data_IF_396030277072
#
_entry.id   IF_396030277072
#
_cell.length_a   1.000
_cell.length_b   1.000
_cell.length_c   1.000
_cell.angle_alpha   90.00
_cell.angle_beta   90.00
_cell.angle_gamma   90.00
#
_symmetry.space_group_name_H-M   'P 1'
#
loop_
_entity.id
_entity.type
_entity.pdbx_description
1 polymer ?
#
# COMPACT_ATOMS: atom_id res chain seq x y z
N UNK A 1 -4.56 9.89 -3.45
CA UNK A 1 -4.82 8.38 -3.70
C UNK A 1 -3.96 7.55 -2.83
N UNK A 2 -4.72 5.98 -2.69
CA UNK A 2 -3.59 4.79 -2.10
C UNK A 2 -3.16 5.01 -1.07
N UNK A 3 -2.95 6.03 -0.20
CA UNK A 3 -2.16 5.30 1.00
C UNK A 3 -1.60 3.94 1.05
N UNK A 4 -1.40 3.01 1.87
CA UNK A 4 -1.03 2.05 2.35
C UNK A 4 -2.00 1.37 0.94
N UNK A 5 -2.96 1.63 0.40
CA UNK A 5 -3.77 0.56 -0.17
C UNK A 5 -3.29 -0.32 -1.56
N UNK A 6 -2.17 0.80 -2.36
CA UNK A 6 -1.74 0.38 -3.17
C UNK A 6 -0.18 -1.13 -2.71
N UNK A 7 0.36 -0.65 -1.63
CA UNK A 7 1.41 -1.38 -1.31
C UNK A 7 0.73 -2.75 -0.69
N UNK A 8 -0.67 -2.72 -0.27
CA UNK A 8 -0.99 -4.42 -0.02
C UNK A 8 -1.91 -4.94 -1.36
N UNK A 9 -2.18 -3.79 -2.41
CA UNK A 9 -3.38 -4.18 -3.33
C UNK A 9 -3.09 -6.08 -4.06
N UNK A 10 -2.06 -6.02 -4.20
CA UNK A 10 -1.81 -7.11 -4.83
C UNK A 10 -2.04 -8.57 -4.19
N UNK A 11 -1.56 -8.10 -2.55
CA UNK A 11 -1.66 -9.49 -1.38
C UNK A 11 -2.87 -9.48 -1.44
N UNK A 12 -3.84 -8.26 -1.11
CA UNK A 12 -5.07 -8.61 -0.74
C UNK A 12 -6.19 -8.81 -1.69
N UNK A 13 -5.71 -8.61 -3.24
CA UNK A 13 -6.12 -9.41 -3.80
C UNK A 13 -6.49 -10.60 -4.29
N UNK A 14 -4.98 -11.19 -4.14
CA UNK A 14 -5.06 -12.83 -3.72
C UNK A 14 -5.69 -13.45 -2.81
N UNK A 15 -5.44 -12.56 -1.37
CA UNK A 15 -6.42 -13.51 -0.43
C UNK A 15 -7.73 -13.37 -0.88
N UNK A 16 -8.39 -12.35 -1.34
CA UNK A 16 -9.80 -11.93 -1.51
C UNK A 16 -10.47 -13.09 -2.36
N UNK A 17 -9.66 -13.53 -3.50
CA UNK A 17 -9.64 -14.17 -4.54
C UNK A 17 -9.62 -15.61 -4.22
N UNK A 18 -8.79 -15.94 -2.66
CA UNK A 18 -8.54 -17.40 -2.39
C UNK A 18 -9.95 -17.92 -1.57
N UNK A 19 -10.47 -16.30 -0.68
CA UNK A 19 -11.38 -16.54 0.47
C UNK A 19 -13.01 -16.93 -0.12
N UNK A 20 -13.13 -15.87 -1.10
CA UNK A 20 -14.43 -15.47 -1.68
C UNK A 20 -14.90 -17.60 -2.67
N UNK A 21 -16.03 -17.60 -2.73
CA UNK A 21 -16.54 -18.78 -3.34
C UNK A 21 -16.95 -18.25 -5.01
N UNK A 22 -16.58 -19.05 -5.63
CA UNK A 22 -16.07 -19.21 -7.15
C UNK A 22 -17.44 -18.10 -7.61
N UNK A 23 -18.18 -18.66 -7.38
CA UNK A 23 -19.95 -17.53 -8.06
C UNK A 23 -19.90 -16.19 -7.74
N UNK A 24 -19.58 -16.25 -6.29
CA UNK A 24 -19.84 -14.81 -6.22
C UNK A 24 -18.76 -14.07 -6.26
N UNK A 25 -17.07 -14.93 -6.98
CA UNK A 25 -15.95 -13.89 -7.12
C UNK A 25 -16.36 -13.55 -8.62
N UNK A 26 -16.80 -14.33 -9.32
CA UNK A 26 -17.19 -13.98 -10.94
C UNK A 26 -18.17 -13.24 -10.91
N UNK A 27 -19.05 -12.92 -10.59
CA UNK A 27 -20.24 -12.14 -10.22
C UNK A 27 -19.71 -10.81 -9.75
N UNK A 28 -18.62 -10.60 -8.65
CA UNK A 28 -18.16 -9.24 -8.41
C UNK A 28 -17.20 -8.68 -9.32
N UNK A 29 -16.37 -9.73 -9.59
CA UNK A 29 -15.22 -9.55 -11.29
C UNK A 29 -16.00 -8.35 -12.41
N UNK A 30 -17.11 -9.67 -12.76
CA UNK A 30 -17.95 -8.85 -13.75
C UNK A 30 -18.44 -7.62 -13.55
N UNK A 31 -18.85 -7.16 -12.55
CA UNK A 31 -19.62 -6.31 -12.17
C UNK A 31 -18.72 -5.10 -11.88
N UNK A 32 -17.89 -5.55 -11.39
CA UNK A 32 -16.74 -4.44 -11.14
C UNK A 32 -15.88 -3.45 -12.26
N UNK A 33 -15.88 -4.72 -13.55
CA UNK A 33 -15.84 -4.34 -14.81
C UNK A 33 -16.08 -4.01 -15.27
N UNK A 34 -17.83 -3.67 -15.36
CA UNK A 34 -18.78 -3.32 -16.38
C UNK A 34 -19.06 -1.78 -15.77
N UNK A 35 -19.07 -1.89 -14.32
CA UNK A 35 -19.32 -0.85 -13.35
C UNK A 35 -18.58 0.46 -13.59
N UNK A 36 -17.07 -0.28 -13.23
CA UNK A 36 -16.40 0.86 -12.87
C UNK A 36 -14.86 0.73 -13.48
N UNK A 37 -14.65 -0.40 -14.50
CA UNK A 37 -13.76 -0.55 -15.48
C UNK A 37 -12.01 -1.09 -14.16
N UNK A 38 -12.68 -1.65 -13.37
CA UNK A 38 -11.50 -2.24 -12.47
C UNK A 38 -11.61 -3.52 -12.14
N UNK A 39 -10.25 -4.22 -12.30
CA UNK A 39 -9.79 -5.68 -11.59
C UNK A 39 -9.95 -5.28 -10.02
N UNK A 40 -10.36 -6.73 -9.46
CA UNK A 40 -10.32 -6.59 -7.96
C UNK A 40 -8.97 -6.01 -7.12
N UNK A 41 -7.81 -6.43 -8.21
CA UNK A 41 -6.24 -5.34 -7.25
C UNK A 41 -6.73 -4.05 -7.38
N UNK A 42 -7.03 -3.60 -8.74
CA UNK A 42 -7.31 -2.10 -9.12
C UNK A 42 -8.04 -1.69 -7.83
N UNK A 43 -9.74 -2.45 -7.89
CA UNK A 43 -10.21 -1.46 -6.70
C UNK A 43 -9.88 -1.50 -5.15
N UNK A 44 -8.91 -1.86 -4.95
CA UNK A 44 -8.31 -1.79 -3.94
C UNK A 44 -7.83 -0.61 -3.27
N UNK A 45 -7.45 0.30 -4.16
CA UNK A 45 -7.19 1.76 -4.02
C UNK A 45 -8.33 2.15 -3.89
N UNK A 46 -9.31 2.06 -4.08
CA UNK A 46 -11.13 2.31 -4.13
C UNK A 46 -11.67 1.68 -3.37
N UNK A 47 -11.66 1.13 -2.32
CA UNK A 47 -11.66 -0.38 -1.65
C UNK A 47 -13.10 0.22 -1.12
N UNK A 48 -13.98 1.27 -1.02
CA UNK A 48 -15.70 1.47 -1.25
C UNK A 48 -16.04 0.71 -2.29
N UNK A 49 -15.68 1.08 -3.24
CA UNK A 49 -16.18 0.59 -4.62
C UNK A 49 -15.98 -0.97 -4.88
N UNK A 50 -15.20 -1.59 -4.77
CA UNK A 50 -14.68 -3.28 -3.69
C UNK A 50 -16.12 -3.32 -3.13
N UNK A 51 -15.83 -2.86 -1.67
CA UNK A 51 -17.11 -3.55 -0.76
C UNK A 51 -18.53 -3.02 -1.36
N UNK A 52 -19.02 -1.82 -2.32
CA UNK A 52 -19.94 -2.00 -2.61
C UNK A 52 -20.42 -3.21 -3.36
N UNK A 53 -20.22 -3.03 -4.49
CA UNK A 53 -19.62 -4.35 -5.63
C UNK A 53 -19.96 -5.74 -5.04
N UNK A 54 -19.21 -6.38 -3.92
CA UNK A 54 -19.43 -7.11 -2.80
C UNK A 54 -20.17 -7.44 -2.07
N UNK A 55 -21.04 -6.42 -1.53
CA UNK A 55 -22.50 -6.49 -0.90
C UNK A 55 -23.57 -6.93 -2.11
N UNK A 56 -23.33 -6.22 -3.09
CA UNK A 56 -24.41 -6.07 -4.22
C UNK A 56 -24.68 -7.76 -5.03
N UNK A 57 -23.59 -8.69 -4.72
CA UNK A 57 -23.08 -10.01 -5.39
C UNK A 57 -23.33 -10.89 -4.25
N UNK A 58 -23.20 -10.54 -3.14
CA UNK A 58 -23.09 -11.57 -1.82
C UNK A 58 -24.02 -11.68 -0.62
N UNK A 59 -24.54 -12.27 0.12
CA UNK A 59 -24.80 -12.27 0.95
C UNK A 59 -24.45 -12.63 2.40
N UNK A 60 -22.71 -12.38 2.44
CA UNK A 60 -21.72 -12.32 3.64
C UNK A 60 -21.72 -11.27 4.08
N UNK A 61 -21.26 -11.17 5.47
CA UNK A 61 -21.23 -9.77 6.27
C UNK A 61 -19.67 -9.62 5.33
N UNK A 62 -19.96 -8.43 4.75
CA UNK A 62 -18.69 -7.86 3.78
C UNK A 62 -17.66 -7.35 4.74
N UNK A 63 -18.07 -6.62 5.69
CA UNK A 63 -17.22 -5.74 7.09
C UNK A 63 -16.37 -6.57 7.74
N UNK A 64 -16.85 -7.77 7.76
CA UNK A 64 -16.08 -9.05 8.67
C UNK A 64 -15.29 -9.78 7.29
N UNK A 65 -15.53 -10.27 6.00
CA UNK A 65 -14.78 -10.81 5.43
C UNK A 65 -13.61 -9.49 5.09
N UNK A 66 -13.98 -8.68 5.03
CA UNK A 66 -12.81 -7.49 4.53
C UNK A 66 -11.53 -7.39 5.41
N UNK A 67 -11.97 -7.53 6.60
CA UNK A 67 -11.13 -7.45 7.74
C UNK A 67 -10.90 -8.85 8.06
N UNK A 68 -10.74 -9.59 7.74
CA UNK A 68 -10.38 -10.99 8.08
C UNK A 68 -9.02 -11.09 6.81
N UNK A 69 -9.77 -10.68 5.57
CA UNK A 69 -8.69 -10.50 4.12
C UNK A 69 -7.27 -9.57 4.86
N UNK A 70 -7.68 -8.44 5.10
CA UNK A 70 -7.05 -7.80 5.41
C UNK A 70 -5.73 -8.31 6.92
N UNK A 71 -6.54 -8.72 7.19
CA UNK A 71 -5.63 -9.50 9.35
C UNK A 71 -4.91 -10.72 8.40
N UNK A 72 -4.95 -10.97 7.41
CA UNK A 72 -4.04 -12.06 7.24
C UNK A 72 -2.77 -11.83 6.28
N UNK A 73 -2.67 -9.94 5.94
CA UNK A 73 -1.64 -9.51 5.10
C UNK A 73 -1.02 -8.80 6.22
N UNK A 74 -2.05 -8.23 7.29
CA UNK A 74 -1.32 -6.80 8.28
C UNK A 74 -1.77 -6.98 9.61
N UNK A 75 -0.72 -6.75 10.54
CA UNK A 75 -1.14 -6.64 11.88
C UNK A 75 -0.69 -5.57 12.19
N UNK A 76 -2.25 -4.71 12.69
CA UNK A 76 -2.22 -3.21 12.75
C UNK A 76 -2.00 -3.03 14.34
N UNK A 77 -1.14 -1.85 14.99
CA UNK A 77 -1.43 -1.40 16.61
C UNK A 77 -1.24 -0.11 16.08
N UNK A 78 -2.11 0.14 17.07
CA UNK A 78 -1.92 2.12 16.59
C UNK A 78 -1.24 2.03 18.58
N UNK A 79 -0.57 3.36 18.46
CA UNK A 79 0.59 3.72 19.17
C UNK A 79 0.60 5.12 19.45
N UNK A 80 -0.04 5.96 19.86
CA UNK A 80 -0.45 7.17 20.31
C UNK A 80 -0.46 7.55 18.64
N UNK A 81 -0.39 8.72 18.11
CA UNK A 81 -0.31 9.03 16.91
C UNK A 81 0.12 8.53 16.02
N UNK A 82 0.42 7.47 15.39
CA UNK A 82 0.90 6.65 14.68
C UNK A 82 0.60 4.73 14.89
N UNK A 83 0.61 4.05 13.87
CA UNK A 83 0.19 3.09 13.25
C UNK A 83 1.33 2.03 13.29
N UNK A 84 1.63 1.47 14.01
CA UNK A 84 2.38 -0.07 13.83
C UNK A 84 1.74 -1.33 13.20
N UNK A 85 2.08 -1.27 11.37
CA UNK A 85 1.82 -2.12 10.62
C UNK A 85 3.31 -3.09 10.49
N UNK A 86 2.74 -4.44 10.67
CA UNK A 86 3.66 -5.58 10.70
C UNK A 86 3.40 -6.04 9.39
N UNK A 87 3.94 -6.25 9.10
CA UNK A 87 3.16 -7.32 7.37
C UNK A 87 3.68 -8.92 7.67
N UNK A 88 2.27 -9.28 7.78
CA UNK A 88 1.88 -10.74 7.94
C UNK A 88 2.31 -12.12 6.27
N UNK A 89 1.91 -11.63 5.74
CA UNK A 89 1.91 -11.99 4.22
C UNK A 89 3.62 -12.25 3.53
N UNK A 90 3.93 -13.29 3.05
CA UNK A 90 4.85 -13.54 2.82
C UNK A 90 5.62 -12.84 1.37
N UNK A 91 4.66 -13.17 0.53
CA UNK A 91 4.97 -12.79 -0.65
C UNK A 91 5.28 -10.52 -0.71
N UNK A 92 4.40 -10.11 -0.24
CA UNK A 92 4.73 -8.92 0.37
C UNK A 92 5.63 -8.82 1.13
N UNK A 93 6.32 -9.46 2.02
CA UNK A 93 7.37 -9.41 2.95
C UNK A 93 8.58 -9.10 2.18
N UNK A 94 8.42 -10.62 1.11
CA UNK A 94 9.85 -10.85 0.44
C UNK A 94 9.92 -9.60 -0.79
N UNK A 95 9.24 -9.36 -1.85
CA UNK A 95 9.10 -8.45 -2.14
C UNK A 95 9.61 -7.11 -1.58
N UNK A 96 8.98 -6.50 -0.24
CA UNK A 96 9.87 -5.28 0.28
C UNK A 96 10.85 -5.89 1.01
N UNK A 97 11.15 -6.80 1.43
CA UNK A 97 12.72 -7.25 1.50
C UNK A 97 13.78 -7.03 0.44
N UNK A 98 13.05 -7.39 -0.96
CA UNK A 98 13.73 -7.52 -2.23
C UNK A 98 14.20 -6.21 -2.55
N UNK A 99 12.96 -4.94 -2.33
CA UNK A 99 13.61 -3.58 -2.61
C UNK A 99 14.63 -3.02 -1.99
N UNK A 100 14.42 -3.65 -0.93
CA UNK A 100 15.63 -2.84 0.54
C UNK A 100 16.86 -3.98 0.45
N UNK A 101 16.80 -5.07 -0.02
CA UNK A 101 18.50 -5.26 -0.67
C UNK A 101 19.33 -4.38 -1.95
N UNK A 102 18.19 -3.72 -2.26
CA UNK A 102 19.07 -3.07 -3.54
C UNK A 102 19.66 -1.65 -2.90
N UNK A 103 21.10 -1.31 -2.95
CA UNK A 103 21.11 -0.01 -2.61
C UNK A 103 21.08 0.89 -2.74
N UNK A 104 20.44 1.38 -4.26
CA UNK A 104 19.81 2.86 -4.69
C UNK A 104 18.83 2.55 -4.55
N UNK A 105 17.71 1.91 -4.68
CA UNK A 105 16.83 1.32 -3.18
C UNK A 105 16.25 2.15 -2.14
N UNK A 106 17.59 1.52 -1.40
CA UNK A 106 17.73 2.44 -0.16
C UNK A 106 17.65 3.42 -0.23
N UNK A 107 19.23 3.82 -1.01
CA UNK A 107 19.36 5.70 -0.67
C UNK A 107 17.91 6.39 -0.90
N UNK A 108 17.16 5.81 -1.97
CA UNK A 108 15.77 6.79 -2.12
C UNK A 108 14.90 6.64 -1.48
N UNK A 109 14.68 5.49 -0.77
CA UNK A 109 13.44 5.49 -0.02
C UNK A 109 14.30 6.11 1.94
N UNK A 110 15.55 6.10 2.05
CA UNK A 110 16.24 6.69 3.35
C UNK A 110 15.61 8.01 3.04
N UNK A 111 16.15 8.88 1.65
CA UNK A 111 16.03 10.50 1.76
C UNK A 111 14.30 10.54 2.18
N UNK A 112 13.41 9.67 1.86
CA UNK A 112 12.24 9.98 1.60
C UNK A 112 11.24 9.77 3.26
N UNK A 113 11.86 8.87 4.15
CA UNK A 113 11.44 8.61 5.26
C UNK A 113 10.56 9.38 6.09
N UNK A 114 11.28 10.71 6.14
CA UNK A 114 10.52 12.01 7.12
C UNK A 114 10.39 13.08 6.02
N UNK A 115 10.61 12.98 4.63
CA UNK A 115 10.83 13.80 4.02
C UNK A 115 10.00 13.82 2.87
N UNK A 116 9.11 14.93 2.29
CA UNK A 116 8.39 14.84 0.98
C UNK A 116 9.42 15.81 -0.16
N UNK A 117 9.63 14.77 -1.13
CA UNK A 117 9.89 15.15 -2.44
C UNK A 117 9.62 15.42 -3.72
N UNK A 118 9.87 16.15 -4.47
CA UNK A 118 9.58 15.74 -6.12
C UNK A 118 10.74 14.45 -6.43
N UNK A 119 10.66 14.33 -7.68
CA UNK A 119 11.66 13.57 -8.44
C UNK A 119 12.83 14.15 -8.37
N UNK A 120 13.25 15.26 -9.24
CA UNK A 120 14.89 15.91 -8.88
C UNK A 120 15.43 15.65 -8.26
N UNK A 121 14.25 15.66 -7.01
CA UNK A 121 15.05 16.41 -5.52
C UNK A 121 15.25 15.20 -4.56
N UNK A 122 14.63 13.97 -5.02
CA UNK A 122 14.57 12.58 -4.40
C UNK A 122 16.47 12.21 -4.99
N UNK A 123 16.35 12.62 -6.47
CA UNK A 123 18.09 12.40 -7.55
C UNK A 123 18.59 13.05 -6.72
N UNK A 124 18.80 14.01 -6.37
CA UNK A 124 19.77 14.84 -5.72
C UNK A 124 20.15 14.47 -4.05
N UNK A 125 19.41 13.87 -3.64
CA UNK A 125 19.33 13.87 -2.08
C UNK A 125 20.05 12.15 -1.75
N UNK A 126 19.56 11.76 -2.29
CA UNK A 126 19.74 9.83 -2.57
C UNK A 126 21.19 9.73 -3.52
N UNK A 127 21.78 10.86 -4.18
CA UNK A 127 23.03 10.65 -5.03
C UNK A 127 23.18 9.93 -5.50
N UNK A 128 21.93 9.19 -6.08
CA UNK A 128 21.32 8.11 -7.13
C UNK A 128 21.27 9.00 -8.71
N UNK A 129 22.16 8.23 -9.51
CA UNK A 129 22.42 8.63 -11.09
C UNK A 129 20.69 8.65 -11.67
N UNK A 130 20.54 9.66 -12.68
CA UNK A 130 19.12 9.97 -12.90
C UNK A 130 18.58 8.85 -13.97
N UNK A 131 19.46 8.33 -15.15
CA UNK A 131 18.77 7.34 -15.71
C UNK A 131 18.29 6.14 -14.77
N UNK A 132 19.16 5.72 -13.66
CA UNK A 132 18.82 4.44 -12.83
C UNK A 132 17.48 4.92 -12.19
N UNK A 133 17.65 6.53 -11.27
CA UNK A 133 16.87 6.68 -10.46
C UNK A 133 15.39 6.83 -10.73
N UNK A 134 15.13 7.11 -11.58
CA UNK A 134 13.31 7.11 -12.26
C UNK A 134 13.45 6.28 -12.33
N UNK A 135 13.98 5.09 -13.03
CA UNK A 135 13.35 3.77 -13.20
C UNK A 135 13.15 2.87 -11.41
N UNK A 136 14.28 3.25 -10.61
CA UNK A 136 13.42 2.74 -9.16
C UNK A 136 12.26 3.40 -8.86
N UNK A 137 12.74 4.52 -8.78
CA UNK A 137 11.06 5.38 -7.95
C UNK A 137 9.87 4.96 -8.82
N UNK A 138 10.03 4.96 -9.90
CA UNK A 138 8.89 4.22 -10.99
C UNK A 138 8.20 2.74 -10.32
N UNK A 139 9.33 2.04 -10.30
CA UNK A 139 9.36 1.16 -9.36
C UNK A 139 8.94 1.27 -7.79
N UNK A 140 8.97 1.29 -7.32
CA UNK A 140 8.71 2.24 -5.69
C UNK A 140 7.15 2.56 -5.44
N UNK A 141 7.10 3.69 -6.77
CA UNK A 141 5.85 3.80 -6.91
C UNK A 141 4.72 2.87 -7.22
N UNK A 142 5.07 2.10 -8.42
CA UNK A 142 4.06 1.08 -8.46
C UNK A 142 3.54 -0.19 -7.46
N UNK A 143 4.73 -0.22 -7.03
CA UNK A 143 4.75 -1.44 -4.95
C UNK A 143 4.16 -0.77 -4.69
N UNK A 144 4.04 0.77 -4.67
CA UNK A 144 3.51 1.29 -3.56
C UNK A 144 3.89 1.54 -2.41
N UNK A 145 5.26 1.67 -1.93
CA UNK A 145 5.94 2.18 -0.96
C UNK A 145 6.28 3.80 -1.40
N UNK A 146 6.25 4.25 -2.37
CA UNK A 146 6.14 5.67 -2.43
C UNK A 146 5.10 5.87 -2.89
N UNK A 147 4.02 7.00 -3.06
CA UNK A 147 3.27 7.70 -2.63
C UNK A 147 2.71 9.24 -2.99
N UNK A 148 2.17 9.49 -4.12
CA UNK A 148 1.73 11.15 -3.83
C UNK A 148 1.45 11.82 -2.46
N UNK A 149 2.46 12.89 -2.56
CA UNK A 149 1.73 13.36 -1.22
C UNK A 149 0.92 14.92 -1.57
N UNK A 150 1.47 15.46 -3.08
CA UNK A 150 0.88 16.28 -2.86
C UNK A 150 1.53 17.33 -4.70
N UNK A 151 0.87 18.54 -5.00
CA UNK A 151 1.64 18.92 -5.95
C UNK A 151 2.23 20.67 -5.65
N UNK A 152 3.76 20.41 -6.40
CA UNK A 152 4.30 22.27 -5.96
C UNK A 152 4.28 22.52 -7.62
N UNK A 153 3.60 24.23 -7.87
CA UNK A 153 4.00 24.55 -9.19
C UNK A 153 5.70 24.93 -9.01
N UNK A 154 6.30 24.24 -10.28
CA UNK A 154 7.54 24.46 -10.52
C UNK A 154 8.05 25.43 -11.87
N UNK A 155 8.14 26.30 -11.88
CA UNK A 155 7.91 27.79 -13.58
C UNK A 155 6.42 27.62 -13.74
N UNK A 156 5.64 26.69 -14.94
CA UNK A 156 4.29 26.20 -15.26
C UNK A 156 3.72 25.09 -15.28
N UNK A 157 4.21 24.36 -15.05
CA UNK A 157 4.08 22.86 -14.10
C UNK A 157 3.78 22.36 -13.22
N UNK A 158 2.99 21.76 -12.83
CA UNK A 158 2.77 21.32 -11.32
C UNK A 158 3.32 19.73 -11.58
N UNK A 159 4.15 20.29 -10.30
CA UNK A 159 5.13 18.69 -10.20
C UNK A 159 5.08 18.00 -8.75
N UNK A 160 4.56 16.55 -8.90
CA UNK A 160 4.08 15.98 -8.04
C UNK A 160 5.38 15.64 -6.70
N UNK A 161 4.88 16.03 -5.85
CA UNK A 161 5.73 15.55 -4.27
C UNK A 161 5.48 14.34 -4.17
N UNK A 162 6.34 13.28 -3.09
CA UNK A 162 6.14 12.04 -3.25
C UNK A 162 6.80 11.80 -1.61
N UNK A 163 5.92 10.94 -0.76
CA UNK A 163 6.62 10.43 0.17
C UNK A 163 6.59 9.17 0.27
N UNK A 164 7.56 8.53 1.67
CA UNK A 164 7.30 7.00 1.30
C UNK A 164 6.10 6.78 2.28
N UNK A 165 5.71 5.63 2.61
CA UNK A 165 4.38 5.25 2.95
C UNK A 165 4.68 5.15 4.66
N UNK A 166 5.86 4.73 4.59
CA UNK A 166 6.68 4.27 6.13
C UNK A 166 7.39 5.39 7.21
N UNK A 167 7.20 6.27 7.92
CA UNK A 167 8.43 6.70 8.65
C UNK A 167 9.59 6.37 9.07
N UNK A 168 9.13 5.15 9.71
CA UNK A 168 10.41 3.85 10.29
C UNK A 168 9.91 2.51 9.86
N UNK A 169 10.90 1.91 9.51
CA UNK A 169 10.98 0.28 9.05
C UNK A 169 11.93 -0.53 10.05
N UNK A 170 11.73 -1.75 10.72
CA UNK A 170 11.89 -2.51 11.11
C UNK A 170 12.00 -4.33 10.90
N UNK A 171 13.43 -4.01 10.38
CA UNK A 171 13.48 -5.76 10.01
C UNK A 171 14.16 -6.58 11.21
N UNK A 172 13.13 -7.44 11.76
CA UNK A 172 13.34 -8.46 12.85
C UNK A 172 13.63 -10.11 11.80
N UNK A 173 15.01 -10.71 12.33
CA UNK A 173 15.27 -11.57 11.19
C UNK A 173 15.69 -12.33 12.56
N UNK A 174 15.05 -13.71 12.67
CA UNK A 174 15.40 -14.38 13.84
C UNK A 174 15.64 -15.95 12.82
N UNK A 175 15.85 -17.08 13.15
CA UNK A 175 16.38 -18.58 12.76
C UNK A 175 15.76 -18.46 11.84
N UNK A 176 14.47 -18.91 12.00
CA UNK A 176 13.02 -19.19 11.32
C UNK A 176 12.48 -18.32 10.82
N UNK A 177 11.94 -16.80 11.81
CA UNK A 177 11.08 -15.80 10.96
C UNK A 177 11.50 -14.07 10.77
N UNK A 178 11.26 -14.20 9.30
CA UNK A 178 11.63 -12.45 8.96
C UNK A 178 10.51 -11.45 9.34
N UNK A 179 10.48 -10.80 9.96
CA UNK A 179 9.53 -10.37 10.46
C UNK A 179 10.05 -8.36 9.81
N UNK A 180 8.78 -7.59 9.05
CA UNK A 180 8.62 -6.36 8.82
C UNK A 180 7.98 -5.80 9.26
N UNK A 181 8.06 -4.81 9.85
CA UNK A 181 7.01 -3.77 10.80
C UNK A 181 7.60 -2.25 10.19
N UNK A 182 6.67 -2.08 10.13
CA UNK A 182 6.65 -0.62 9.25
C UNK A 182 5.78 0.61 10.32
N UNK A 183 5.95 1.92 10.70
CA UNK A 183 5.25 2.84 11.15
C UNK A 183 4.96 3.61 10.16
N UNK A 184 3.79 3.94 10.61
CA UNK A 184 3.08 4.97 9.82
C UNK A 184 2.33 6.16 10.09
N UNK A 185 2.14 7.13 10.03
CA UNK A 185 1.83 8.12 10.50
C UNK A 185 -0.08 8.50 10.25
N UNK A 186 -0.54 9.02 11.10
CA UNK A 186 -2.04 9.17 11.36
C UNK A 186 -3.20 9.43 9.98
N UNK A 187 -2.38 10.53 9.33
CA UNK A 187 -2.71 10.97 8.45
C UNK A 187 -2.46 10.48 6.89
N UNK A 188 -1.55 9.30 6.82
CA UNK A 188 -1.32 8.69 6.06
C UNK A 188 -2.36 7.64 6.19
N UNK A 189 -2.64 7.11 7.65
CA UNK A 189 -3.30 6.08 7.92
C UNK A 189 -4.53 6.01 7.28
N UNK A 190 -5.54 7.30 7.76
CA UNK A 190 -6.54 7.34 7.34
C UNK A 190 -7.32 7.82 6.20
N UNK A 191 -5.74 7.91 4.86
CA UNK A 191 -5.86 8.68 3.74
C UNK A 191 -6.41 6.55 2.78
N UNK A 192 -5.97 5.80 3.66
CA UNK A 192 -6.38 4.82 2.85
C UNK A 192 -7.70 4.08 3.24
N UNK A 193 -8.48 3.82 2.11
CA UNK A 193 -9.62 3.55 1.47
C UNK A 193 -10.15 2.22 2.25
N UNK A 194 -8.95 1.38 2.42
CA UNK A 194 -8.90 -0.18 2.84
C UNK A 194 -8.80 -0.38 4.20
N UNK A 195 -7.98 0.85 5.04
CA UNK A 195 -7.38 0.75 6.35
C UNK A 195 -8.53 1.27 7.31
N UNK A 196 -9.40 2.39 6.49
CA UNK A 196 -10.84 2.55 7.19
C UNK A 196 -11.62 1.61 7.90
N UNK A 197 -11.84 0.21 6.98
CA UNK A 197 -12.10 -0.75 8.11
C UNK A 197 -12.10 -1.50 8.97
N UNK A 198 -10.66 -1.11 9.21
CA UNK A 198 -9.63 -1.82 9.99
C UNK A 198 -10.13 -0.23 11.66
N UNK A 199 -9.67 0.93 10.82
CA UNK A 199 -10.11 2.08 12.03
C UNK A 199 -10.88 1.80 13.34
N UNK A 200 -12.18 1.64 12.51
CA UNK A 200 -13.71 1.27 13.37
C UNK A 200 -13.27 0.02 14.08
N UNK A 201 -12.39 -0.54 14.30
CA UNK A 201 -12.31 -1.55 14.91
C UNK A 201 -11.18 -1.56 16.07
N UNK A 202 -10.52 -0.11 15.97
CA UNK A 202 -9.46 -0.16 17.07
C UNK A 202 -10.00 1.01 17.79
N UNK A 203 -11.22 1.43 17.66
CA UNK A 203 -11.79 2.91 18.79
C UNK A 203 -12.47 1.46 19.49
#
# INVERSE_FOLDING_TARGET
MGGIDRMIASALSSEIKKELDLDILKKTERELFLEHGMSIKLSIEHFHKFSSVLRKNSSIDVKKFEKDCIGKILKIKKKDDKFLVTIINSDLRDLILELFGEVETRKIISSLLENEYTIPQILKESKVPKTSGYRKIENLILHGLIIESGKVLSESKKISKLQCVFQEMKLDIKKEKIGVIGVVNKKMFEKSTSMKVIIESLE
#
